data_IF_753108885643
#
_entry.id   IF_753108885643
#
_cell.length_a   1.000
_cell.length_b   1.000
_cell.length_c   1.000
_cell.angle_alpha   90.00
_cell.angle_beta   90.00
_cell.angle_gamma   90.00
#
_symmetry.space_group_name_H-M   'P 1'
#
loop_
_entity.id
_entity.type
_entity.pdbx_description
1 polymer ?
#
# COMPACT_ATOMS: atom_id res chain seq x y z
N UNK A 1 -9.41 5.20 -1.88
CA UNK A 1 -8.25 5.55 -2.25
C UNK A 1 -7.22 4.81 -3.19
N UNK A 2 -6.66 5.73 -3.78
CA UNK A 2 -5.86 5.04 -5.05
C UNK A 2 -4.22 6.14 -4.89
N UNK A 3 -3.20 4.94 -5.06
CA UNK A 3 -2.59 5.37 -4.93
C UNK A 3 -1.70 6.60 -6.39
N UNK A 4 -2.45 6.10 -7.63
CA UNK A 4 -2.27 7.01 -8.35
C UNK A 4 -3.12 7.99 -9.02
N UNK A 5 -4.58 7.84 -8.46
CA UNK A 5 -5.44 9.03 -8.83
C UNK A 5 -6.03 9.59 -7.29
N UNK A 6 -5.66 9.21 -6.04
CA UNK A 6 -6.28 10.16 -5.25
C UNK A 6 -4.87 10.01 -4.04
N UNK A 7 -3.68 10.09 -4.47
CA UNK A 7 -2.39 10.40 -3.55
C UNK A 7 -2.69 11.01 -2.79
N UNK A 8 -3.06 11.92 -2.59
CA UNK A 8 -3.23 12.77 -0.85
C UNK A 8 -4.28 12.58 -0.43
N UNK A 9 -5.31 11.33 -0.60
CA UNK A 9 -6.45 10.69 0.07
C UNK A 9 -5.43 9.81 0.80
N UNK A 10 -4.78 8.87 0.06
CA UNK A 10 -3.94 7.81 0.83
C UNK A 10 -2.83 8.03 1.94
N UNK A 11 -2.22 9.21 1.27
CA UNK A 11 -0.82 9.61 2.36
C UNK A 11 -1.77 10.30 3.45
N UNK A 12 -2.81 11.20 3.53
CA UNK A 12 -3.81 11.89 4.63
C UNK A 12 -4.18 10.49 5.53
N UNK A 13 -4.82 9.52 4.67
CA UNK A 13 -5.19 8.59 5.26
C UNK A 13 -4.30 7.67 6.32
N UNK A 14 -2.80 7.84 5.93
CA UNK A 14 -1.97 6.40 6.26
C UNK A 14 -1.51 7.27 7.27
N UNK A 15 -1.47 8.95 7.53
CA UNK A 15 -0.44 9.61 8.19
C UNK A 15 -1.68 9.74 9.58
N UNK A 16 -2.57 9.51 9.76
CA UNK A 16 -3.57 10.26 10.60
C UNK A 16 -4.30 8.36 11.47
N UNK A 17 -3.76 7.45 10.73
CA UNK A 17 -4.17 6.43 10.97
C UNK A 17 -4.33 5.85 12.35
N UNK A 18 -2.75 5.62 12.34
CA UNK A 18 -2.97 5.83 14.46
C UNK A 18 -3.42 6.89 15.22
N UNK A 19 -3.50 7.64 15.47
CA UNK A 19 -4.59 8.71 15.53
C UNK A 19 -6.22 8.30 15.82
N UNK A 20 -6.39 7.70 14.67
CA UNK A 20 -8.08 7.62 14.43
C UNK A 20 -7.91 6.29 15.08
N UNK A 21 -7.13 5.29 15.71
CA UNK A 21 -7.06 4.28 16.79
C UNK A 21 -7.14 2.56 15.84
N UNK A 22 -6.30 2.75 14.46
CA UNK A 22 -6.16 1.44 13.61
C UNK A 22 -4.93 0.96 14.45
N UNK A 23 -5.12 -0.81 14.32
CA UNK A 23 -3.70 -0.91 14.67
C UNK A 23 -2.97 -2.04 13.31
N UNK A 24 -3.75 -1.50 12.38
CA UNK A 24 -3.06 -2.43 11.28
C UNK A 24 -3.61 -1.83 9.47
N UNK A 25 -2.73 -1.51 8.78
CA UNK A 25 -3.82 -1.24 7.44
C UNK A 25 -3.44 -2.48 6.10
N UNK A 26 -4.49 -2.66 5.69
CA UNK A 26 -4.48 -4.34 4.63
C UNK A 26 -4.85 -3.38 3.40
N UNK A 27 -3.64 -3.48 2.60
CA UNK A 27 -3.73 -2.51 1.03
C UNK A 27 -3.91 -3.48 0.12
N UNK A 28 -4.81 -3.45 -0.74
CA UNK A 28 -5.07 -4.37 -2.23
C UNK A 28 -4.94 -3.81 -3.24
N UNK A 29 -4.09 -3.79 -3.63
CA UNK A 29 -3.86 -3.30 -5.18
C UNK A 29 -2.34 -4.40 -6.08
N UNK A 30 -3.01 -4.18 -7.58
CA UNK A 30 -2.71 -5.06 -8.94
C UNK A 30 -1.67 -3.94 -9.67
N UNK A 31 -1.01 -4.88 -11.01
CA UNK A 31 -0.14 -4.46 -11.40
C UNK A 31 1.10 -3.55 -11.09
N UNK A 32 1.12 -1.93 -10.98
CA UNK A 32 2.17 -1.68 -10.30
C UNK A 32 1.47 -1.20 -9.15
N UNK A 33 1.30 -2.25 -8.50
CA UNK A 33 1.01 -2.21 -6.92
C UNK A 33 1.61 -1.23 -5.69
N UNK A 34 1.64 0.08 -6.14
CA UNK A 34 2.51 1.05 -5.12
C UNK A 34 1.51 1.49 -3.92
N UNK A 35 0.26 1.01 -3.58
CA UNK A 35 -1.18 1.57 -2.52
C UNK A 35 -0.30 1.02 -1.34
N UNK A 36 0.13 -0.37 -1.14
CA UNK A 36 1.02 -0.78 0.00
C UNK A 36 2.38 -0.07 0.13
N UNK A 37 2.67 0.33 -0.37
CA UNK A 37 4.49 1.12 -0.34
C UNK A 37 4.15 2.38 0.10
N UNK A 38 2.83 3.42 -0.41
CA UNK A 38 2.74 4.68 -0.27
C UNK A 38 2.01 4.67 0.88
N UNK A 39 0.95 3.73 1.61
CA UNK A 39 0.55 3.69 2.83
C UNK A 39 1.87 3.65 4.06
N UNK A 40 2.52 2.63 3.66
CA UNK A 40 3.74 2.14 4.62
C UNK A 40 4.41 3.20 4.69
N UNK A 41 5.19 3.91 3.63
CA UNK A 41 5.86 5.23 4.02
C UNK A 41 5.48 6.62 4.70
N UNK A 42 3.79 6.16 5.28
CA UNK A 42 3.40 7.59 5.68
C UNK A 42 2.98 7.07 7.27
N UNK A 43 3.18 6.11 7.83
CA UNK A 43 2.12 5.08 8.58
C UNK A 43 3.37 4.94 9.73
N UNK A 44 3.31 4.41 11.24
CA UNK A 44 4.58 3.59 11.53
C UNK A 44 3.54 2.08 12.41
N UNK A 45 2.25 2.51 11.71
CA UNK A 45 1.26 1.04 11.50
C UNK A 45 1.61 -0.18 10.64
N UNK A 46 2.19 -1.27 11.15
CA UNK A 46 1.89 -2.32 10.15
C UNK A 46 1.40 -2.30 9.42
N UNK A 47 1.62 -2.60 7.61
CA UNK A 47 1.32 -2.53 6.64
C UNK A 47 1.04 -3.90 6.06
N UNK A 48 0.18 -4.77 5.63
CA UNK A 48 -0.14 -5.69 4.63
C UNK A 48 0.08 -5.40 3.36
N UNK A 49 0.49 -5.82 2.40
CA UNK A 49 0.23 -5.51 1.08
C UNK A 49 -0.45 -7.19 0.46
N UNK A 50 -1.49 -6.68 -0.08
CA UNK A 50 -2.10 -8.01 -1.07
C UNK A 50 -1.96 -8.01 -2.41
N UNK A 51 -1.15 -8.58 -2.99
CA UNK A 51 -1.33 -8.35 -4.63
C UNK A 51 -2.52 -9.49 -5.27
N UNK A 52 -3.21 -8.38 -6.08
CA UNK A 52 -4.01 -9.24 -6.88
C UNK A 52 -3.72 -8.81 -8.14
N UNK A 53 -4.01 -10.14 -8.99
CA UNK A 53 -3.58 -10.39 -10.19
C UNK A 53 -4.13 -10.51 -11.58
N UNK A 54 -3.71 -9.31 -12.05
CA UNK A 54 -4.05 -9.08 -13.53
C UNK A 54 -3.50 -9.48 -14.59
N UNK A 55 -2.32 -8.83 -14.69
CA UNK A 55 -1.63 -9.15 -15.74
C UNK A 55 -0.29 -10.44 -15.52
N UNK A 56 0.52 -10.86 -16.28
CA UNK A 56 1.61 -11.81 -15.77
C UNK A 56 1.13 -12.88 -14.64
N UNK A 57 0.27 -12.99 -14.70
CA UNK A 57 -0.16 -13.62 -13.18
C UNK A 57 -0.42 -13.42 -11.91
N UNK A 58 -0.30 -11.79 -12.23
CA UNK A 58 -0.11 -11.21 -10.71
C UNK A 58 1.55 -11.02 -10.30
N UNK A 59 2.51 -11.62 -11.02
CA UNK A 59 3.89 -11.45 -10.74
C UNK A 59 3.94 -10.24 -11.01
N UNK A 60 3.96 -9.14 -11.87
CA UNK A 60 3.71 -7.50 -11.97
C UNK A 60 3.51 -7.07 -10.35
N UNK A 61 2.18 -7.39 -10.11
CA UNK A 61 1.67 -7.06 -8.15
C UNK A 61 2.30 -7.30 -6.89
N UNK A 62 2.33 -8.65 -7.17
CA UNK A 62 3.48 -9.27 -6.65
C UNK A 62 5.05 -8.79 -6.23
N UNK A 63 5.78 -8.61 -6.65
CA UNK A 63 7.37 -8.11 -7.16
C UNK A 63 7.16 -6.48 -6.76
N UNK A 64 5.98 -5.98 -7.08
CA UNK A 64 5.74 -4.36 -7.22
C UNK A 64 5.44 -4.26 -5.44
N UNK A 65 4.37 -4.92 -4.54
CA UNK A 65 4.40 -5.10 -3.29
C UNK A 65 5.66 -5.71 -2.68
N UNK A 66 6.64 -6.40 -2.92
CA UNK A 66 7.45 -6.96 -1.63
C UNK A 66 8.89 -6.73 -1.53
N UNK A 67 8.84 -6.56 -3.13
CA UNK A 67 10.62 -5.91 -3.08
C UNK A 67 10.73 -3.87 -2.46
N UNK A 68 9.98 -3.70 -1.37
CA UNK A 68 10.54 -2.29 -0.63
C UNK A 68 11.90 -2.52 -0.46
N UNK A 69 12.79 -1.34 -0.43
CA UNK A 69 14.19 -1.39 -0.14
C UNK A 69 14.06 -1.29 1.43
N UNK A 70 15.02 -1.75 2.06
CA UNK A 70 15.37 -1.24 3.07
C UNK A 70 15.16 0.34 3.55
N UNK A 71 14.54 0.21 4.71
CA UNK A 71 13.67 1.70 5.48
C UNK A 71 14.16 1.92 6.66
#
# INVERSE_FOLDING_TARGET
MSAHRTPDEASAFSKNAEENGFGVIISIAGMAAHLGGVLAANTVLPVIGVPVGSSFGGLDALLATVQMPSG
#
